data_IF_483016074183
#
_entry.id   IF_483016074183
#
_cell.length_a   1.000
_cell.length_b   1.000
_cell.length_c   1.000
_cell.angle_alpha   90.00
_cell.angle_beta   90.00
_cell.angle_gamma   90.00
#
_symmetry.space_group_name_H-M   'P 1'
#
loop_
_entity.id
_entity.type
_entity.pdbx_description
1 polymer ?
#
# COMPACT_ATOMS: atom_id res chain seq x y z
N UNK A 1 4.43 -30.14 18.31
CA UNK A 1 4.02 -28.74 17.00
C UNK A 1 4.69 -27.55 18.00
N UNK A 2 5.29 -27.65 19.22
CA UNK A 2 6.04 -26.14 19.70
C UNK A 2 7.24 -25.18 19.56
N UNK A 3 7.98 -26.30 18.88
CA UNK A 3 9.26 -25.84 18.08
C UNK A 3 8.85 -24.79 16.91
N UNK A 4 8.19 -24.49 16.49
CA UNK A 4 7.74 -23.70 15.18
C UNK A 4 7.62 -22.56 15.74
N UNK A 5 6.65 -22.14 16.21
CA UNK A 5 6.17 -21.25 17.26
C UNK A 5 7.06 -20.41 17.82
N UNK A 6 8.30 -20.83 18.93
CA UNK A 6 9.36 -20.08 19.42
C UNK A 6 10.37 -19.77 18.17
N UNK A 7 10.78 -19.91 17.15
CA UNK A 7 11.20 -19.36 15.71
C UNK A 7 10.83 -18.44 15.30
N UNK A 8 9.38 -18.61 14.85
CA UNK A 8 8.66 -17.21 14.44
C UNK A 8 8.53 -15.85 14.87
N UNK A 9 8.59 -16.61 17.01
CA UNK A 9 8.96 -15.07 17.84
C UNK A 9 10.08 -14.83 17.44
N UNK A 10 11.39 -15.43 17.79
CA UNK A 10 12.27 -14.94 17.52
C UNK A 10 12.46 -14.05 16.43
N UNK A 11 12.68 -14.69 15.20
CA UNK A 11 11.94 -14.01 13.64
C UNK A 11 11.77 -12.93 14.34
N UNK A 12 10.40 -12.44 14.51
CA UNK A 12 9.28 -11.50 15.22
C UNK A 12 10.44 -10.43 15.01
N UNK A 13 11.27 -10.90 16.42
CA UNK A 13 11.74 -9.89 17.56
C UNK A 13 12.78 -9.27 16.54
N UNK A 14 13.84 -9.95 15.72
CA UNK A 14 14.47 -9.60 15.13
C UNK A 14 14.38 -8.57 14.08
N UNK A 15 12.65 -8.78 13.79
CA UNK A 15 12.06 -7.86 12.36
C UNK A 15 11.65 -6.28 13.11
N UNK A 16 11.32 -6.56 14.30
CA UNK A 16 11.04 -5.20 14.95
C UNK A 16 12.06 -4.45 15.27
N UNK A 17 13.28 -4.89 15.74
CA UNK A 17 14.46 -4.45 15.98
C UNK A 17 14.93 -3.97 14.95
N UNK A 18 15.20 -4.48 14.14
CA UNK A 18 15.93 -3.76 12.67
C UNK A 18 15.05 -2.59 12.17
N UNK A 19 13.61 -3.02 12.44
CA UNK A 19 12.49 -1.72 11.82
C UNK A 19 12.84 -0.11 13.21
N UNK A 20 12.63 -0.89 13.93
CA UNK A 20 13.30 0.35 14.94
C UNK A 20 14.61 1.05 15.07
N UNK A 21 15.54 0.63 14.29
CA UNK A 21 16.92 1.10 14.23
C UNK A 21 16.79 1.78 12.51
N UNK A 22 16.02 1.33 11.81
CA UNK A 22 15.74 1.86 10.47
C UNK A 22 14.75 3.09 10.97
N UNK A 23 13.92 3.00 11.60
CA UNK A 23 13.08 4.46 12.18
C UNK A 23 14.21 5.51 12.72
N UNK A 24 14.70 4.78 14.03
CA UNK A 24 15.97 5.95 14.61
C UNK A 24 16.72 6.62 13.66
N UNK A 25 17.46 6.28 12.62
CA UNK A 25 18.05 6.31 11.59
C UNK A 25 17.39 7.27 11.03
N UNK A 26 16.35 6.86 10.45
CA UNK A 26 15.49 7.80 9.32
C UNK A 26 15.16 9.37 10.33
N UNK A 27 14.80 9.20 11.10
CA UNK A 27 14.27 10.29 12.28
C UNK A 27 15.68 11.58 12.05
N UNK A 28 16.63 10.96 12.89
CA UNK A 28 18.17 11.18 12.67
C UNK A 28 18.50 12.04 11.46
N UNK A 29 18.58 11.21 10.44
CA UNK A 29 18.66 12.00 9.42
C UNK A 29 17.31 12.89 8.60
N UNK A 30 16.44 12.77 8.84
CA UNK A 30 15.50 14.14 8.82
C UNK A 30 15.12 14.97 9.45
N UNK A 31 15.94 14.59 10.82
CA UNK A 31 15.32 15.77 11.84
C UNK A 31 14.34 15.70 12.41
N UNK A 32 12.98 14.97 12.11
CA UNK A 32 11.47 14.83 12.36
C UNK A 32 11.82 13.36 13.40
N UNK A 33 12.01 13.61 14.80
CA UNK A 33 11.66 12.92 15.56
C UNK A 33 10.82 12.49 16.23
N UNK A 34 9.82 11.76 15.96
CA UNK A 34 8.65 10.74 16.45
C UNK A 34 7.52 11.30 15.25
N UNK A 35 8.10 11.23 13.98
CA UNK A 35 7.29 10.99 12.75
C UNK A 35 7.40 9.48 12.19
N UNK A 36 7.85 8.85 12.59
CA UNK A 36 7.24 7.61 12.12
C UNK A 36 7.16 6.80 13.00
N UNK A 37 5.43 7.18 13.41
CA UNK A 37 4.41 6.34 14.36
C UNK A 37 4.17 5.13 13.48
N UNK A 38 3.19 3.98 14.47
CA UNK A 38 2.23 2.82 13.39
C UNK A 38 1.42 3.14 12.64
N UNK A 39 1.21 4.36 12.94
CA UNK A 39 -0.06 4.61 12.35
C UNK A 39 0.49 5.27 10.82
N UNK A 40 1.48 6.10 11.08
CA UNK A 40 2.31 6.54 9.79
C UNK A 40 2.84 5.74 8.64
N UNK A 41 3.63 4.61 9.50
CA UNK A 41 4.45 3.24 8.49
C UNK A 41 2.82 2.65 7.74
N UNK A 42 1.58 2.52 8.12
CA UNK A 42 0.89 1.94 7.93
C UNK A 42 0.23 2.55 6.80
N UNK A 43 -0.06 3.91 7.13
CA UNK A 43 -0.18 5.23 5.87
C UNK A 43 0.83 4.96 4.46
N UNK A 44 1.70 5.06 4.92
CA UNK A 44 2.93 5.03 3.59
C UNK A 44 3.04 3.76 3.23
N UNK A 45 3.09 2.32 4.16
CA UNK A 45 2.31 1.22 3.26
C UNK A 45 0.97 1.02 2.33
N UNK A 46 -0.04 1.89 2.73
CA UNK A 46 -1.15 2.16 2.01
C UNK A 46 -0.95 2.85 0.66
N UNK A 47 -0.22 4.09 1.10
CA UNK A 47 -0.01 4.86 -0.58
C UNK A 47 0.81 3.91 -1.05
N UNK A 48 1.99 3.43 -0.88
CA UNK A 48 2.62 2.47 -1.35
C UNK A 48 2.28 1.30 -2.67
N UNK A 49 1.16 0.60 -1.92
CA UNK A 49 0.00 -0.15 -2.52
C UNK A 49 -0.64 0.73 -3.68
N UNK A 50 -0.82 2.12 -3.53
CA UNK A 50 -1.58 2.96 -4.17
C UNK A 50 -1.16 3.07 -6.12
N UNK A 51 0.35 3.29 -5.45
CA UNK A 51 1.31 3.76 -6.76
C UNK A 51 1.37 2.41 -7.45
N UNK A 52 1.67 1.45 -6.96
CA UNK A 52 1.67 -0.15 -7.31
C UNK A 52 0.92 -0.58 -7.99
N UNK A 53 -0.42 -0.30 -7.45
CA UNK A 53 -1.81 -0.10 -8.64
C UNK A 53 -2.07 0.10 -9.50
N UNK A 54 -1.14 1.68 -9.26
CA UNK A 54 -1.64 2.57 -10.15
C UNK A 54 -0.57 2.29 -11.70
N UNK A 55 0.70 1.64 -11.59
CA UNK A 55 1.61 1.16 -12.24
C UNK A 55 1.16 -0.02 -12.86
N UNK A 56 0.94 -0.74 -12.27
CA UNK A 56 0.42 -1.94 -12.96
C UNK A 56 -1.06 -1.75 -13.73
N UNK A 57 -1.76 -0.65 -13.96
CA UNK A 57 -3.28 -0.41 -14.46
C UNK A 57 -2.27 0.26 -15.74
N UNK A 58 -1.56 1.28 -15.49
CA UNK A 58 -0.45 1.46 -16.72
C UNK A 58 -0.70 0.83 -17.44
N UNK A 59 0.65 -0.39 -16.92
CA UNK A 59 0.86 -1.26 -17.48
C UNK A 59 0.00 -2.36 -18.40
N UNK A 60 -1.26 -2.77 -17.90
CA UNK A 60 -2.35 -3.28 -18.54
C UNK A 60 -2.88 -2.45 -19.52
N UNK A 61 -3.16 -1.21 -19.75
CA UNK A 61 -3.51 -0.29 -20.38
C UNK A 61 -2.40 0.02 -21.61
N UNK A 62 -1.01 -0.38 -21.98
CA UNK A 62 -0.42 -0.82 -22.68
C UNK A 62 -0.57 -1.45 -23.28
N UNK A 63 -0.54 -3.14 -22.55
CA UNK A 63 -0.39 -4.42 -23.42
C UNK A 63 -2.36 -4.27 -23.95
N UNK A 64 -2.98 -3.67 -23.95
CA UNK A 64 -4.59 -3.81 -24.22
C UNK A 64 -4.15 -2.87 -25.31
N UNK A 65 -3.46 -2.03 -25.44
CA UNK A 65 -3.41 -1.14 -26.58
C UNK A 65 -2.35 -1.92 -27.69
N UNK A 66 -2.03 -2.55 -27.40
CA UNK A 66 -0.82 -3.54 -27.49
C UNK A 66 -1.21 -5.06 -28.42
N UNK A 67 -2.27 -5.26 -27.73
CA UNK A 67 -3.32 -6.15 -28.07
C UNK A 67 -4.01 -5.83 -29.57
N UNK A 68 -4.52 -4.71 -29.62
CA UNK A 68 -5.39 -3.70 -30.99
C UNK A 68 -4.36 -3.81 -31.90
N UNK A 69 -3.08 -3.70 -31.48
CA UNK A 69 -2.07 -3.10 -32.98
C UNK A 69 -1.77 -4.17 -33.57
N UNK A 70 -1.67 -4.21 -34.99
CA UNK A 70 -1.17 -4.85 -36.21
C UNK A 70 0.24 -5.45 -36.06
N UNK A 71 0.79 -6.60 -36.07
CA UNK A 71 1.77 -6.79 -35.80
C UNK A 71 2.39 -7.48 -34.77
N UNK A 72 1.35 -7.34 -33.63
CA UNK A 72 1.61 -7.78 -32.04
C UNK A 72 1.24 -9.66 -31.76
N UNK A 73 2.03 -10.34 -31.32
CA UNK A 73 1.77 -11.97 -30.72
C UNK A 73 0.70 -11.46 -29.90
N UNK A 74 -0.87 -11.18 -30.25
CA UNK A 74 -2.01 -11.18 -29.52
C UNK A 74 -2.25 -12.57 -28.19
N UNK A 75 -1.60 -13.50 -28.34
CA UNK A 75 -1.40 -14.71 -27.39
C UNK A 75 -0.58 -14.16 -26.36
N UNK A 76 0.40 -13.70 -26.33
CA UNK A 76 1.60 -13.47 -25.71
C UNK A 76 1.03 -12.39 -24.93
N UNK A 77 0.21 -11.13 -25.76
CA UNK A 77 -0.17 -10.18 -24.73
C UNK A 77 -1.54 -10.21 -23.32
N UNK A 78 -2.37 -11.64 -24.32
CA UNK A 78 -3.25 -12.25 -23.49
C UNK A 78 -2.82 -12.45 -22.09
N UNK A 79 -1.69 -13.69 -22.21
CA UNK A 79 -1.00 -13.76 -21.08
C UNK A 79 -0.23 -13.20 -20.34
N UNK A 80 0.03 -11.99 -20.58
CA UNK A 80 0.98 -10.96 -19.70
C UNK A 80 -0.26 -10.38 -18.88
N UNK A 81 -1.54 -9.82 -19.86
CA UNK A 81 -3.00 -9.40 -19.22
C UNK A 81 -3.22 -9.81 -17.88
N UNK A 82 -3.55 -11.30 -18.08
CA UNK A 82 -3.67 -12.47 -17.16
C UNK A 82 -3.07 -11.74 -15.86
N UNK A 83 -1.73 -12.26 -16.36
CA UNK A 83 -0.54 -11.95 -15.20
C UNK A 83 -0.73 -10.39 -14.42
N UNK A 84 -1.05 -9.70 -15.29
CA UNK A 84 -0.62 -8.72 -14.62
C UNK A 84 -2.22 -7.93 -13.53
N UNK A 85 -3.50 -8.92 -13.99
CA UNK A 85 -4.62 -8.46 -13.44
C UNK A 85 -4.56 -9.50 -12.36
N UNK A 86 -4.20 -10.56 -12.46
CA UNK A 86 -3.61 -11.71 -11.14
C UNK A 86 -2.82 -10.58 -10.08
N UNK A 87 -1.55 -9.66 -10.65
CA UNK A 87 -0.96 -8.68 -9.52
C UNK A 87 -1.64 -7.92 -9.20
N UNK A 88 -2.75 -6.81 -9.87
CA UNK A 88 -3.91 -6.13 -9.43
C UNK A 88 -4.35 -6.44 -8.08
N UNK A 89 -5.27 -7.81 -8.41
CA UNK A 89 -5.78 -8.49 -7.50
C UNK A 89 -4.96 -8.61 -5.97
N UNK A 90 -3.99 -9.20 -6.15
CA UNK A 90 -3.20 -9.54 -4.55
C UNK A 90 -3.03 -7.75 -4.22
N UNK A 91 -2.48 -6.87 -5.24
CA UNK A 91 -1.90 -5.52 -4.40
C UNK A 91 -3.59 -5.18 -4.01
N UNK A 92 -4.41 -5.24 -4.46
CA UNK A 92 -5.69 -4.60 -3.74
C UNK A 92 -6.19 -5.41 -3.04
N UNK A 93 -5.69 -6.52 -2.47
CA UNK A 93 -6.14 -7.34 -1.01
C UNK A 93 -5.33 -7.08 -0.45
N UNK A 94 -3.68 -6.46 -0.84
CA UNK A 94 -3.23 -5.80 0.34
C UNK A 94 -3.63 -4.76 0.65
N UNK A 95 -3.63 -3.86 0.04
CA UNK A 95 -4.70 -2.13 0.61
C UNK A 95 -5.41 -2.42 1.35
N UNK A 96 -6.28 -3.49 1.20
CA UNK A 96 -7.35 -3.75 2.35
C UNK A 96 -7.19 -4.17 3.41
N UNK A 97 -5.61 -4.73 3.71
CA UNK A 97 -5.28 -5.49 4.73
C UNK A 97 -4.45 -4.38 5.81
N UNK A 98 -4.28 -3.64 4.60
CA UNK A 98 -3.43 -2.29 5.43
C UNK A 98 -4.39 -1.01 5.50
N UNK A 99 -5.36 -0.90 5.52
CA UNK A 99 -6.96 -0.33 5.52
C UNK A 99 -7.83 -0.44 7.00
N UNK A 100 -7.70 -1.80 7.28
CA UNK A 100 -8.23 -2.53 8.49
C UNK A 100 -7.40 -2.46 9.08
N UNK A 101 -5.85 -2.55 9.22
CA UNK A 101 -5.09 -2.22 10.47
C UNK A 101 -5.15 -0.94 11.05
N UNK A 102 -5.00 0.24 10.13
CA UNK A 102 -5.40 1.71 9.99
C UNK A 102 -6.44 1.83 10.55
N UNK A 103 -7.67 1.35 10.20
CA UNK A 103 -9.11 1.65 10.80
C UNK A 103 -8.82 0.91 12.49
N UNK A 104 -8.33 0.05 12.52
CA UNK A 104 -7.85 -0.86 13.88
C UNK A 104 -6.77 0.06 14.87
N UNK A 105 -6.00 1.03 14.61
CA UNK A 105 -4.80 1.73 15.73
C UNK A 105 -5.91 2.85 15.79
N UNK A 106 -6.69 3.57 14.62
CA UNK A 106 -7.31 5.20 14.95
C UNK A 106 -8.86 4.32 16.02
N UNK A 107 -9.20 3.60 15.95
CA UNK A 107 -10.23 3.03 16.63
C UNK A 107 -9.97 2.90 18.04
N UNK A 108 -8.44 2.64 18.40
CA UNK A 108 -8.36 2.39 19.59
C UNK A 108 -7.96 3.97 20.33
N UNK A 109 -7.54 5.02 19.27
CA UNK A 109 -7.21 6.14 19.53
C UNK A 109 -8.25 7.04 19.96
N UNK A 110 -9.22 6.93 18.70
CA UNK A 110 -10.81 7.58 18.70
C UNK A 110 -11.52 7.42 19.81
N UNK A 111 -12.15 7.82 20.36
CA UNK A 111 -13.38 6.78 21.55
C UNK A 111 -14.91 7.37 20.65
N UNK A 112 -14.87 8.50 19.58
CA UNK A 112 -16.10 9.30 18.62
C UNK A 112 -16.22 7.37 17.51
N UNK A 113 -17.32 7.14 17.27
CA UNK A 113 -17.36 6.63 16.25
C UNK A 113 -17.71 6.96 15.19
N UNK A 114 -18.47 8.81 15.22
CA UNK A 114 -18.63 9.48 13.59
C UNK A 114 -17.24 9.68 13.13
N UNK A 115 -16.59 10.49 14.17
CA UNK A 115 -14.96 10.64 14.21
C UNK A 115 -14.23 10.05 13.57
N UNK A 116 -14.25 9.04 14.43
CA UNK A 116 -13.51 7.17 13.27
C UNK A 116 -13.93 6.71 12.15
N UNK A 117 -15.39 7.16 11.79
CA UNK A 117 -15.83 6.96 10.23
C UNK A 117 -15.49 8.55 9.53
N UNK A 118 -15.63 9.35 9.81
CA UNK A 118 -14.64 9.92 8.94
C UNK A 118 -13.25 10.13 8.89
N UNK A 119 -12.66 9.76 9.60
CA UNK A 119 -11.27 9.56 9.59
C UNK A 119 -10.41 8.43 8.22
N UNK A 120 -11.58 6.91 8.45
CA UNK A 120 -11.21 5.99 7.49
C UNK A 120 -11.88 6.39 6.26
N UNK A 121 -13.11 7.32 6.24
CA UNK A 121 -13.40 7.83 4.98
C UNK A 121 -12.35 8.67 4.81
N UNK A 122 -11.52 9.68 5.07
CA UNK A 122 -10.80 10.06 4.14
C UNK A 122 -9.38 9.27 3.84
N UNK A 123 -8.75 8.52 4.51
CA UNK A 123 -7.75 7.24 3.80
C UNK A 123 -8.40 6.00 3.17
N UNK A 124 -9.62 6.02 2.86
CA UNK A 124 -10.44 5.00 1.73
C UNK A 124 -10.30 6.13 0.74
N UNK A 125 -10.65 7.42 0.52
CA UNK A 125 -10.66 8.23 -0.45
C UNK A 125 -9.13 8.54 -1.14
N UNK A 126 -9.51 8.14 -2.42
CA UNK A 126 -8.23 8.46 -3.41
C UNK A 126 -8.18 10.05 -3.70
N UNK A 127 -7.15 10.40 -3.50
CA UNK A 127 -7.19 11.61 -4.46
C UNK A 127 -7.60 11.75 -5.49
N UNK A 128 -8.79 11.91 -6.12
CA UNK A 128 -9.43 12.57 -6.71
C UNK A 128 -8.44 13.89 -8.23
N UNK A 129 -8.04 12.89 -9.10
CA UNK A 129 -7.41 14.55 -9.78
C UNK A 129 -8.28 15.66 -10.25
N UNK A 130 -8.14 16.25 -9.18
CA UNK A 130 -8.52 17.56 -9.36
C UNK A 130 -7.66 18.74 -8.53
N UNK A 131 -6.81 18.84 -9.06
CA UNK A 131 -5.71 19.72 -8.79
C UNK A 131 -4.49 19.59 -9.73
N UNK A 132 -5.25 19.60 -11.09
CA UNK A 132 -3.48 19.35 -11.77
C UNK A 132 -4.52 21.31 -13.17
N UNK A 133 -5.55 21.94 -12.78
CA UNK A 133 -5.55 22.87 -13.89
C UNK A 133 -5.89 24.19 -12.99
N UNK A 134 -5.06 24.83 -11.99
CA UNK A 134 -5.12 26.32 -12.10
C UNK A 134 -4.23 27.18 -13.12
N UNK A 135 -4.88 27.18 -14.06
CA UNK A 135 -4.32 28.05 -15.04
C UNK A 135 -4.01 29.23 -14.92
N UNK A 136 -3.13 30.02 -15.12
CA UNK A 136 -2.81 31.56 -14.39
C UNK A 136 -2.95 32.18 -13.38
#
# INVERSE_FOLDING_TARGET
MAKGNKKHKAELKVTNELLSQLILRAENLTGNKGYYSPLKLEEMALDACREIISDLLIEKANLEYELHSLGTDKKEASIKIERVNAYISRAENAKKQHILKIKKILGKQIGDEDELALAVARIEQKPTVSVLIKSN
#
